data_IF_671382288344
#
_entry.id   IF_671382288344
#
_cell.length_a   1.000
_cell.length_b   1.000
_cell.length_c   1.000
_cell.angle_alpha   90.00
_cell.angle_beta   90.00
_cell.angle_gamma   90.00
#
_symmetry.space_group_name_H-M   'P 1'
#
loop_
_entity.id
_entity.type
_entity.pdbx_description
1 polymer ?
#
# COMPACT_ATOMS: atom_id res chain seq x y z
N UNK A 1 36.35 5.03 -10.60
CA UNK A 1 35.80 5.89 -12.03
C UNK A 1 34.31 6.06 -12.26
N UNK A 2 33.64 5.91 -10.69
CA UNK A 2 32.36 5.91 -11.15
C UNK A 2 31.60 6.70 -10.13
N UNK A 3 31.60 8.06 -9.97
CA UNK A 3 30.57 8.65 -9.44
C UNK A 3 30.03 10.23 -10.35
N UNK A 4 28.83 9.76 -10.74
CA UNK A 4 27.48 10.55 -10.60
C UNK A 4 26.88 10.14 -11.45
N UNK A 5 25.04 10.82 -10.26
CA UNK A 5 24.52 10.18 -10.96
C UNK A 5 23.95 11.33 -12.33
N UNK A 6 23.65 10.64 -13.28
CA UNK A 6 23.39 11.18 -14.97
C UNK A 6 21.83 10.50 -15.03
N UNK A 7 21.00 11.35 -15.34
CA UNK A 7 19.82 11.28 -16.14
C UNK A 7 19.82 12.28 -17.74
N UNK A 8 20.47 11.90 -18.55
CA UNK A 8 19.93 12.73 -19.60
C UNK A 8 18.91 13.48 -20.12
N UNK A 9 18.28 14.61 -19.93
CA UNK A 9 17.00 15.28 -20.39
C UNK A 9 16.98 15.42 -21.72
N UNK A 10 16.80 14.64 -22.91
CA UNK A 10 16.50 14.35 -24.30
C UNK A 10 15.99 15.62 -24.95
N UNK A 11 15.65 16.07 -24.47
CA UNK A 11 14.60 17.41 -24.63
C UNK A 11 15.32 18.66 -24.54
N UNK A 12 16.35 18.75 -23.24
CA UNK A 12 16.60 20.44 -23.15
C UNK A 12 17.97 20.34 -22.82
N UNK A 13 18.58 19.33 -23.46
CA UNK A 13 20.20 19.25 -23.48
C UNK A 13 20.74 20.00 -22.33
N UNK A 14 20.13 19.35 -20.83
CA UNK A 14 20.90 20.48 -19.17
C UNK A 14 20.64 19.48 -18.92
N UNK A 15 21.67 18.78 -17.95
CA UNK A 15 22.36 18.00 -16.72
C UNK A 15 21.64 19.30 -15.70
N UNK A 16 20.45 18.42 -15.10
CA UNK A 16 19.52 18.62 -14.10
C UNK A 16 20.29 18.11 -12.57
N UNK A 17 21.05 18.74 -11.79
CA UNK A 17 21.45 18.47 -10.68
C UNK A 17 20.29 18.17 -9.68
N UNK A 18 20.76 17.73 -8.54
CA UNK A 18 19.97 17.57 -7.43
C UNK A 18 20.07 19.11 -6.61
N UNK A 19 19.06 19.72 -6.59
CA UNK A 19 19.62 21.04 -5.80
C UNK A 19 19.42 21.08 -4.28
N UNK A 20 20.09 21.53 -3.25
CA UNK A 20 20.17 21.74 -2.31
C UNK A 20 18.46 21.41 -1.58
N UNK A 21 17.86 22.01 -1.79
CA UNK A 21 16.77 22.10 -2.20
C UNK A 21 15.73 20.42 -1.97
N UNK A 22 16.03 20.26 -2.84
CA UNK A 22 15.88 18.43 -3.05
C UNK A 22 16.07 17.58 -1.97
N UNK A 23 17.08 17.50 -1.36
CA UNK A 23 18.24 16.73 -0.46
C UNK A 23 17.34 17.59 0.90
N UNK A 24 17.06 18.54 1.01
CA UNK A 24 16.65 19.58 2.26
C UNK A 24 15.20 18.35 2.46
N UNK A 25 14.43 18.48 1.74
CA UNK A 25 13.06 17.89 1.87
C UNK A 25 12.63 16.44 2.01
N UNK A 26 13.88 15.69 0.99
CA UNK A 26 13.88 14.27 1.03
C UNK A 26 14.70 14.23 2.35
N UNK A 27 15.25 15.02 2.83
CA UNK A 27 16.00 14.55 4.13
C UNK A 27 14.85 14.98 5.38
N UNK A 28 14.14 15.80 5.56
CA UNK A 28 12.78 16.47 6.13
C UNK A 28 11.52 15.26 5.85
N UNK A 29 11.47 14.56 4.69
CA UNK A 29 10.57 13.54 4.04
C UNK A 29 10.63 12.14 5.45
N UNK A 30 12.06 11.66 5.22
CA UNK A 30 12.43 10.70 5.87
C UNK A 30 12.65 10.84 7.29
N UNK A 31 12.63 12.23 7.79
CA UNK A 31 13.21 12.44 9.28
C UNK A 31 11.86 11.97 9.74
N UNK A 32 10.86 13.17 9.22
CA UNK A 32 9.02 12.66 9.71
C UNK A 32 9.00 11.62 10.14
N UNK A 33 8.70 10.92 8.70
CA UNK A 33 8.26 9.55 8.63
C UNK A 33 8.69 8.54 9.73
N UNK A 34 10.34 8.53 9.72
CA UNK A 34 11.15 7.76 10.63
C UNK A 34 10.86 8.08 12.22
N UNK A 35 10.28 9.37 12.80
CA UNK A 35 10.29 9.86 13.60
C UNK A 35 8.81 9.34 14.35
N UNK A 36 7.93 9.60 13.68
CA UNK A 36 6.38 9.26 13.71
C UNK A 36 6.61 7.80 14.17
N UNK A 37 7.31 6.82 13.30
CA UNK A 37 7.50 5.81 13.42
C UNK A 37 8.33 5.32 14.91
N UNK A 38 9.39 6.06 15.25
CA UNK A 38 9.82 5.64 16.49
C UNK A 38 9.19 6.30 17.79
N UNK A 39 8.63 6.99 17.55
CA UNK A 39 7.58 7.90 18.71
C UNK A 39 6.66 6.74 18.86
N UNK A 40 5.67 6.35 18.04
CA UNK A 40 5.03 5.32 18.16
C UNK A 40 5.57 3.53 18.92
N UNK A 41 6.73 3.57 18.40
CA UNK A 41 7.26 2.41 18.85
C UNK A 41 8.00 2.60 20.26
N UNK A 42 8.35 4.00 20.63
CA UNK A 42 8.51 4.10 22.15
C UNK A 42 7.22 4.09 22.96
N UNK A 43 6.22 4.53 22.85
CA UNK A 43 5.06 4.76 23.05
C UNK A 43 4.47 3.59 23.43
N UNK A 44 3.79 2.55 22.77
CA UNK A 44 3.63 1.34 22.44
C UNK A 44 4.34 0.19 22.97
N UNK A 45 5.72 0.54 23.45
CA UNK A 45 6.40 -0.23 24.48
C UNK A 45 5.89 -0.51 25.76
N UNK A 46 5.24 0.54 25.88
CA UNK A 46 4.37 0.18 27.63
C UNK A 46 3.23 -0.53 27.48
N UNK A 47 2.34 -1.17 26.40
CA UNK A 47 1.18 -1.52 26.33
C UNK A 47 1.71 -3.33 26.14
N UNK A 48 1.89 -3.83 26.88
CA UNK A 48 1.91 -5.36 26.92
C UNK A 48 0.91 -6.15 26.71
N UNK A 49 -0.01 -6.02 25.07
CA UNK A 49 -0.77 -6.79 24.79
C UNK A 49 -0.89 -7.01 23.35
N UNK A 50 -0.44 -8.05 22.71
CA UNK A 50 -0.33 -8.91 21.30
C UNK A 50 -1.36 -8.37 20.47
N UNK A 51 -2.98 -8.75 21.21
CA UNK A 51 -4.13 -8.53 21.03
C UNK A 51 -4.58 -6.37 20.68
N UNK A 52 -3.89 -5.57 21.75
CA UNK A 52 -4.21 -4.65 21.16
C UNK A 52 -2.82 -3.79 20.50
N UNK A 53 -2.19 -4.68 20.12
CA UNK A 53 -1.13 -3.79 19.52
C UNK A 53 -1.53 -4.17 17.79
N UNK A 54 -1.89 -5.67 17.99
CA UNK A 54 -2.52 -6.37 16.51
C UNK A 54 -4.12 -5.86 15.99
N UNK A 55 -4.93 -5.34 16.61
CA UNK A 55 -6.31 -5.25 16.66
C UNK A 55 -6.77 -3.77 17.07
N UNK A 56 -5.45 -2.70 17.47
CA UNK A 56 -6.03 -1.75 18.09
C UNK A 56 -6.87 -1.71 19.13
N UNK A 57 -6.82 -2.33 19.94
CA UNK A 57 -8.40 -2.47 20.87
C UNK A 57 -9.63 -2.44 20.41
N UNK A 58 -10.04 -2.44 18.96
CA UNK A 58 -11.21 -2.60 18.04
C UNK A 58 -11.76 -1.42 18.59
N UNK A 59 -11.14 -0.07 18.85
CA UNK A 59 -11.97 1.29 19.53
C UNK A 59 -10.92 2.24 18.30
N UNK A 60 -10.30 1.48 17.21
CA UNK A 60 -9.66 2.97 16.29
C UNK A 60 -11.29 3.17 15.29
N UNK A 61 -11.08 4.85 15.55
CA UNK A 61 -12.31 5.27 14.94
C UNK A 61 -11.91 4.70 13.20
N UNK A 62 -13.13 5.09 12.24
CA UNK A 62 -13.18 4.66 10.91
C UNK A 62 -12.03 5.17 10.28
N UNK A 63 -11.79 6.26 10.43
CA UNK A 63 -11.06 7.58 9.37
C UNK A 63 -9.89 6.97 9.55
N UNK A 64 -8.95 7.05 10.72
CA UNK A 64 -7.62 6.45 10.39
C UNK A 64 -7.47 5.06 9.59
N UNK A 65 -8.20 3.75 10.13
CA UNK A 65 -8.24 2.81 9.52
C UNK A 65 -8.31 2.89 7.76
N UNK A 66 -9.34 3.63 7.25
CA UNK A 66 -10.03 3.73 5.57
C UNK A 66 -8.30 4.60 5.54
N UNK A 67 -7.98 5.68 6.01
CA UNK A 67 -6.32 6.19 5.36
C UNK A 67 -5.96 5.16 5.29
N UNK A 68 -5.46 4.16 6.39
CA UNK A 68 -4.24 3.20 6.13
C UNK A 68 -4.50 2.15 4.95
N UNK A 69 -5.74 2.04 5.06
CA UNK A 69 -6.16 0.91 3.96
C UNK A 69 -5.95 1.22 2.38
N UNK A 70 -6.25 2.70 2.62
CA UNK A 70 -6.13 3.81 0.98
C UNK A 70 -4.64 4.06 0.71
N UNK A 71 -3.88 4.64 1.72
CA UNK A 71 -2.33 3.84 1.78
C UNK A 71 -1.72 3.04 1.24
N UNK A 72 -2.72 1.48 1.56
CA UNK A 72 -1.88 0.22 1.08
C UNK A 72 -2.04 -0.04 -0.52
N UNK A 73 -3.40 0.29 -1.01
CA UNK A 73 -3.72 0.49 -2.08
C UNK A 73 -2.94 1.22 -3.38
N UNK A 74 -2.65 2.28 -2.81
CA UNK A 74 -1.30 3.01 -3.72
C UNK A 74 -0.08 2.58 -3.68
N UNK A 75 0.13 1.84 -4.57
CA UNK A 75 1.94 1.69 -5.30
C UNK A 75 2.48 2.59 -5.99
N UNK A 76 3.77 2.36 -6.38
CA UNK A 76 4.45 3.51 -7.24
C UNK A 76 3.92 2.94 -8.72
N UNK A 77 3.72 1.39 -8.80
CA UNK A 77 3.50 1.02 -10.22
C UNK A 77 2.14 1.26 -10.84
N UNK A 78 1.17 1.51 -9.59
CA UNK A 78 -0.44 2.04 -10.60
C UNK A 78 0.15 3.98 -10.77
N UNK A 79 1.25 4.28 -9.49
CA UNK A 79 1.40 6.06 -9.81
C UNK A 79 2.33 6.16 -10.86
N UNK A 80 2.98 5.26 -11.63
CA UNK A 80 3.84 5.30 -12.72
C UNK A 80 2.79 5.16 -13.92
N UNK A 81 2.67 3.88 -13.80
CA UNK A 81 2.03 3.13 -14.53
C UNK A 81 0.48 3.62 -15.47
N UNK A 82 -0.24 3.99 -14.61
CA UNK A 82 -1.64 4.83 -14.86
C UNK A 82 -1.38 6.01 -16.06
N UNK A 83 -0.30 7.03 -15.81
CA UNK A 83 -0.09 8.13 -16.64
C UNK A 83 0.30 7.48 -18.15
N UNK A 84 0.92 6.26 -18.09
CA UNK A 84 2.08 5.88 -19.04
C UNK A 84 0.80 5.12 -19.92
N UNK A 85 -0.06 4.46 -19.48
CA UNK A 85 -1.52 3.29 -20.20
C UNK A 85 -2.36 4.77 -20.81
N UNK A 86 -2.68 5.51 -20.06
CA UNK A 86 -3.39 6.88 -20.57
C UNK A 86 -2.77 7.42 -21.72
N UNK A 87 -1.55 8.10 -21.54
CA UNK A 87 -0.45 8.18 -22.76
C UNK A 87 -1.11 7.62 -23.99
N UNK A 88 -1.05 6.44 -23.80
CA UNK A 88 -0.96 5.40 -24.89
C UNK A 88 -2.56 4.94 -25.31
N UNK A 89 -3.30 5.01 -24.25
CA UNK A 89 -4.86 4.36 -24.68
C UNK A 89 -5.94 5.30 -24.58
N UNK A 90 -5.61 6.56 -24.73
CA UNK A 90 -6.29 8.18 -24.09
C UNK A 90 -7.18 7.95 -23.25
N UNK A 91 -8.60 7.84 -23.80
CA UNK A 91 -9.87 7.71 -23.01
C UNK A 91 -10.49 6.64 -22.35
N UNK A 92 -10.15 5.45 -22.83
CA UNK A 92 -10.51 4.01 -22.90
C UNK A 92 -10.50 3.76 -21.32
N UNK A 93 -8.93 4.41 -20.80
CA UNK A 93 -8.65 4.10 -19.17
C UNK A 93 -9.42 4.46 -18.49
N UNK A 94 -10.73 5.90 -18.49
CA UNK A 94 -11.49 5.96 -17.54
C UNK A 94 -12.26 5.51 -17.24
N UNK A 95 -12.85 4.02 -17.98
CA UNK A 95 -13.92 3.17 -17.52
C UNK A 95 -13.32 2.29 -16.41
N UNK A 96 -12.19 1.83 -16.07
CA UNK A 96 -11.18 1.29 -14.85
C UNK A 96 -11.94 2.23 -13.17
N UNK A 97 -12.20 3.53 -14.01
CA UNK A 97 -12.72 4.13 -12.11
C UNK A 97 -14.04 4.17 -12.45
N UNK A 98 -14.95 3.96 -12.88
CA UNK A 98 -16.20 3.18 -12.79
C UNK A 98 -16.54 1.81 -11.84
N UNK A 99 -15.27 1.12 -12.81
CA UNK A 99 -14.89 0.12 -12.00
C UNK A 99 -15.25 -0.37 -10.96
N UNK A 100 -13.87 0.20 -10.72
CA UNK A 100 -13.75 0.74 -9.04
C UNK A 100 -14.40 1.03 -8.34
N UNK A 101 -15.67 2.21 -8.99
CA UNK A 101 -16.76 2.80 -7.85
C UNK A 101 -17.88 1.78 -7.22
N UNK A 102 -18.08 0.90 -8.27
CA UNK A 102 -19.03 -0.25 -8.71
C UNK A 102 -17.99 -1.12 -7.44
N UNK A 103 -17.40 -1.71 -7.71
CA UNK A 103 -16.26 -2.46 -6.87
C UNK A 103 -16.57 -2.32 -4.91
N UNK A 104 -16.42 -1.21 -5.10
CA UNK A 104 -16.19 -0.22 -3.86
C UNK A 104 -17.60 -0.31 -2.96
N UNK A 105 -18.47 -0.55 -3.43
CA UNK A 105 -19.98 0.07 -3.58
C UNK A 105 -20.48 -2.24 -3.12
N UNK A 106 -20.34 -2.98 -4.21
CA UNK A 106 -20.24 -4.32 -3.97
C UNK A 106 -19.57 -4.37 -3.07
N UNK A 107 -18.49 -4.64 -2.27
CA UNK A 107 -17.27 -4.44 -1.45
C UNK A 107 -18.52 -4.11 -0.01
N UNK A 108 -18.92 -2.72 0.06
CA UNK A 108 -19.47 -2.49 0.98
C UNK A 108 -20.65 -3.05 1.67
N UNK A 109 -21.41 -3.24 0.53
CA UNK A 109 -22.80 -3.94 0.64
C UNK A 109 -22.49 -5.30 0.79
N UNK A 110 -21.41 -6.26 0.40
CA UNK A 110 -21.56 -7.87 0.76
C UNK A 110 -20.73 -8.13 2.04
N UNK A 111 -19.27 -7.66 1.56
CA UNK A 111 -18.05 -7.95 2.32
C UNK A 111 -18.23 -7.63 3.79
N UNK A 112 -18.83 -6.45 3.96
CA UNK A 112 -18.91 -5.83 5.78
C UNK A 112 -19.62 -6.54 6.17
N UNK A 113 -20.93 -7.14 6.23
CA UNK A 113 -21.97 -7.98 7.27
C UNK A 113 -21.16 -9.02 7.15
N UNK A 114 -20.47 -9.79 6.24
CA UNK A 114 -20.08 -11.37 5.80
C UNK A 114 -18.87 -11.56 7.40
N UNK A 115 -17.84 -10.00 7.11
CA UNK A 115 -17.15 -10.08 8.19
C UNK A 115 -16.89 -9.73 9.29
N UNK A 116 -18.16 -8.84 9.74
CA UNK A 116 -18.20 -8.66 10.57
C UNK A 116 -19.81 -9.77 11.59
N UNK A 117 -20.20 -10.31 11.09
CA UNK A 117 -21.05 -11.56 11.27
C UNK A 117 -20.38 -12.71 11.73
N UNK A 118 -19.33 -12.86 11.01
CA UNK A 118 -18.00 -13.98 11.83
C UNK A 118 -16.94 -13.58 12.62
N UNK A 119 -17.18 -12.14 12.95
CA UNK A 119 -16.16 -12.05 13.98
C UNK A 119 -14.57 -12.33 13.27
N UNK A 120 -14.19 -11.94 12.33
CA UNK A 120 -12.88 -12.62 12.16
C UNK A 120 -12.13 -11.38 11.20
N UNK A 121 -10.39 -11.90 11.77
CA UNK A 121 -10.34 -10.15 11.71
C UNK A 121 -8.99 -10.38 10.04
N UNK A 122 -9.34 -11.63 9.65
CA UNK A 122 -8.21 -11.82 8.74
C UNK A 122 -9.01 -12.78 7.05
N UNK A 123 -8.92 -11.81 6.00
CA UNK A 123 -9.37 -12.12 4.84
C UNK A 123 -9.09 -14.01 4.63
N UNK A 124 -7.52 -14.32 5.28
CA UNK A 124 -7.11 -15.67 4.84
C UNK A 124 -7.81 -17.07 6.16
N UNK A 125 -8.56 -16.06 7.22
CA UNK A 125 -8.90 -17.14 8.52
C UNK A 125 -10.41 -17.63 7.43
N UNK A 126 -11.40 -16.19 7.08
CA UNK A 126 -12.48 -16.70 6.21
C UNK A 126 -11.98 -17.97 5.06
N UNK A 127 -11.25 -17.70 4.37
CA UNK A 127 -10.81 -18.88 3.31
C UNK A 127 -10.83 -19.84 3.93
N UNK A 128 -9.91 -20.10 5.37
CA UNK A 128 -9.64 -21.47 6.12
C UNK A 128 -11.09 -21.84 6.54
N UNK A 129 -11.89 -21.13 7.17
CA UNK A 129 -13.25 -21.70 7.50
C UNK A 129 -14.07 -22.58 6.63
N UNK A 130 -13.78 -21.75 5.07
CA UNK A 130 -14.92 -22.07 4.05
C UNK A 130 -13.98 -23.68 3.56
N UNK A 131 -12.66 -23.56 2.75
CA UNK A 131 -11.82 -24.40 2.26
C UNK A 131 -10.97 -24.92 3.08
N UNK A 132 -10.39 -24.73 4.85
CA UNK A 132 -9.97 -25.63 5.33
C UNK A 132 -8.15 -24.63 4.69
N UNK A 133 -7.21 -25.77 5.68
CA UNK A 133 -6.05 -25.42 6.24
C UNK A 133 -5.23 -25.24 4.95
N UNK A 134 -5.14 -26.24 3.80
CA UNK A 134 -4.33 -26.35 2.87
C UNK A 134 -4.35 -25.41 1.66
N UNK A 135 -6.31 -24.40 1.30
CA UNK A 135 -6.21 -23.62 0.89
C UNK A 135 -5.22 -22.27 1.30
N UNK A 136 -5.99 -22.09 2.90
CA UNK A 136 -5.07 -21.40 3.14
C UNK A 136 -3.95 -20.84 3.16
N UNK A 137 -2.89 -22.13 3.30
CA UNK A 137 -1.34 -22.05 3.26
C UNK A 137 -0.97 -21.47 1.43
N UNK A 138 -1.97 -22.47 0.40
CA UNK A 138 -1.75 -22.12 -0.49
C UNK A 138 -1.85 -20.54 -0.90
N UNK A 139 -3.08 -20.16 -1.00
CA UNK A 139 -3.01 -18.24 -0.59
C UNK A 139 -2.16 -17.67 -0.29
N UNK A 140 -1.52 -17.88 1.02
CA UNK A 140 -0.81 -17.40 1.67
C UNK A 140 0.82 -17.37 1.03
N UNK A 141 0.87 -18.59 0.34
CA UNK A 141 2.33 -18.60 -0.25
C UNK A 141 2.26 -17.73 -1.84
N UNK A 142 1.02 -18.09 -2.56
CA UNK A 142 1.04 -17.32 -3.74
C UNK A 142 1.06 -16.16 -3.37
N UNK A 143 0.59 -15.74 -2.22
CA UNK A 143 0.33 -13.92 -1.80
C UNK A 143 1.89 -13.35 -1.45
N UNK A 144 2.80 -14.16 -1.10
CA UNK A 144 3.98 -13.69 -0.65
C UNK A 144 5.05 -13.84 -2.05
N UNK A 145 4.80 -15.05 -2.98
CA UNK A 145 5.70 -15.05 -4.20
C UNK A 145 4.98 -13.57 -5.13
N UNK A 146 4.40 -13.33 -5.06
CA UNK A 146 3.63 -12.14 -5.82
C UNK A 146 4.07 -11.15 -5.32
N UNK A 147 4.35 -10.87 -3.91
CA UNK A 147 4.38 -9.44 -3.62
C UNK A 147 6.36 -9.61 -3.66
N UNK A 148 6.85 -10.64 -3.48
CA UNK A 148 8.23 -10.45 -4.07
C UNK A 148 8.21 -10.32 -5.43
N UNK A 149 7.70 -10.75 -6.21
CA UNK A 149 7.63 -10.55 -7.61
C UNK A 149 7.71 -8.96 -8.09
N UNK A 150 6.60 -8.18 -7.07
CA UNK A 150 6.02 -6.68 -7.38
C UNK A 150 7.02 -6.34 -6.70
N UNK A 151 8.00 -6.42 -6.35
CA UNK A 151 9.47 -5.68 -5.27
C UNK A 151 10.43 -5.44 -6.24
N UNK A 152 10.37 -7.13 -6.89
CA UNK A 152 11.57 -7.27 -7.37
C UNK A 152 11.66 -6.65 -8.68
N UNK A 153 10.47 -6.31 -9.33
CA UNK A 153 10.02 -5.58 -10.57
C UNK A 153 10.43 -4.06 -10.76
N UNK A 154 9.91 -4.13 -9.24
CA UNK A 154 10.07 -2.43 -8.97
C UNK A 154 11.88 -2.05 -8.42
N UNK A 155 12.54 -2.62 -8.02
CA UNK A 155 13.98 -2.33 -7.35
C UNK A 155 15.06 -2.34 -8.58
#
# INVERSE_FOLDING_TARGET
MWNRTYLYNFETGKSVYFHTYDYVVFGITLGLSASIGLFYAIKDRKKKSENEFLLAGRNMSVFPVALSLMSSFISAVTLLGTPAEMYRYNTMYWFIVFGFLISVILSNTIFIPVFYNLGITSVFEYVHLRFGTLVRIICCILYMIMMVIIACFLI
#
